data_IF_311144480970
#
_entry.id   IF_311144480970
#
_cell.length_a   1.000
_cell.length_b   1.000
_cell.length_c   1.000
_cell.angle_alpha   90.00
_cell.angle_beta   90.00
_cell.angle_gamma   90.00
#
_symmetry.space_group_name_H-M   'P 1'
#
loop_
_entity.id
_entity.type
_entity.pdbx_description
1 polymer ?
#
# COMPACT_ATOMS: atom_id res chain seq x y z
N UNK A 1 18.30 45.23 -2.33
CA UNK A 1 16.93 45.68 -2.36
C UNK A 1 16.22 45.18 -3.49
N UNK A 2 14.92 44.86 -3.30
CA UNK A 2 14.02 43.95 -4.79
C UNK A 2 12.74 44.34 -4.68
N UNK A 3 12.29 45.21 -5.57
CA UNK A 3 10.71 45.60 -5.44
C UNK A 3 9.95 43.88 -5.46
N UNK A 4 8.80 44.18 -5.00
CA UNK A 4 8.14 42.71 -5.06
C UNK A 4 7.12 43.18 -5.97
N UNK A 5 6.95 41.83 -7.48
CA UNK A 5 6.01 42.16 -7.78
C UNK A 5 4.60 41.85 -8.05
N UNK A 6 3.94 41.94 -6.94
CA UNK A 6 2.35 41.48 -6.31
C UNK A 6 2.19 43.24 -5.55
N UNK A 7 2.45 43.79 -4.42
CA UNK A 7 2.62 44.92 -3.58
C UNK A 7 3.39 46.01 -4.14
N UNK A 8 4.20 45.96 -5.19
CA UNK A 8 5.20 46.83 -6.49
C UNK A 8 6.00 47.95 -4.84
N UNK A 9 6.30 47.16 -3.82
CA UNK A 9 7.37 48.13 -2.97
C UNK A 9 8.45 47.37 -2.77
N UNK A 10 9.91 48.28 -2.56
CA UNK A 10 11.12 48.12 -2.40
C UNK A 10 11.20 47.50 -1.16
N UNK A 11 12.39 46.31 -0.92
CA UNK A 11 12.31 45.47 0.40
C UNK A 11 13.64 45.10 0.38
N UNK A 12 13.66 44.90 1.74
CA UNK A 12 15.19 44.06 1.26
C UNK A 12 14.98 42.12 0.43
N UNK A 13 16.05 42.29 0.64
CA UNK A 13 16.32 40.64 -0.26
C UNK A 13 16.03 39.71 0.87
N UNK A 14 16.06 39.51 2.20
CA UNK A 14 15.91 38.56 2.76
C UNK A 14 14.06 38.17 3.52
N UNK A 15 13.54 39.53 2.59
CA UNK A 15 12.35 39.81 2.73
C UNK A 15 11.51 38.64 1.47
N UNK A 16 12.05 38.18 0.75
CA UNK A 16 11.93 37.44 -0.68
C UNK A 16 12.41 35.77 -0.36
N UNK A 17 11.95 34.49 -0.78
CA UNK A 17 12.45 33.74 -0.68
C UNK A 17 13.49 33.27 -1.45
N UNK A 18 13.95 31.94 -1.57
CA UNK A 18 15.41 31.97 -2.36
C UNK A 18 14.91 31.44 -3.23
N UNK A 19 15.19 31.40 -4.59
CA UNK A 19 14.85 30.97 -5.97
C UNK A 19 16.22 30.70 -6.88
N UNK A 20 17.01 29.22 -7.33
CA UNK A 20 18.08 28.94 -7.97
C UNK A 20 17.81 29.10 -9.49
N UNK A 21 16.47 29.69 -9.67
CA UNK A 21 16.05 29.54 -11.19
C UNK A 21 16.07 31.01 -11.30
N UNK A 22 16.47 32.16 -10.47
CA UNK A 22 16.45 33.64 -10.93
C UNK A 22 17.54 34.20 -10.45
N UNK A 23 17.55 35.25 -11.71
CA UNK A 23 19.20 35.69 -11.99
C UNK A 23 19.70 36.65 -10.41
N UNK A 24 18.62 37.40 -9.41
CA UNK A 24 19.17 37.31 -8.46
C UNK A 24 19.31 36.51 -7.04
N UNK A 25 18.88 35.41 -7.53
CA UNK A 25 18.77 34.00 -6.43
C UNK A 25 17.58 34.70 -5.40
N UNK A 26 16.29 35.39 -6.10
CA UNK A 26 15.48 35.55 -4.96
C UNK A 26 14.06 35.51 -5.85
N UNK A 27 13.04 35.05 -5.07
CA UNK A 27 11.84 34.99 -5.80
C UNK A 27 11.07 36.48 -6.14
N UNK A 28 10.23 36.59 -6.79
CA UNK A 28 9.87 37.55 -7.56
C UNK A 28 8.87 38.10 -6.49
N UNK A 29 8.00 37.29 -5.82
CA UNK A 29 7.30 37.87 -4.66
C UNK A 29 7.98 37.45 -2.76
N UNK A 30 7.46 38.86 -2.79
CA UNK A 30 7.83 38.72 -1.04
C UNK A 30 7.54 37.92 -0.42
N UNK A 31 7.79 37.23 0.81
CA UNK A 31 7.10 36.21 1.90
C UNK A 31 5.84 36.71 2.29
N UNK A 32 5.63 38.22 2.58
CA UNK A 32 4.32 38.47 3.09
C UNK A 32 3.32 38.63 1.75
N UNK A 33 3.62 38.60 0.49
CA UNK A 33 2.58 38.64 -0.62
C UNK A 33 2.43 36.87 -0.87
N UNK A 34 3.35 36.62 -0.82
CA UNK A 34 3.41 34.91 -0.91
C UNK A 34 2.50 34.59 -0.33
N UNK A 35 2.54 34.50 1.68
CA UNK A 35 1.75 34.07 2.24
C UNK A 35 -0.03 34.31 2.08
N UNK A 36 -0.07 35.83 1.87
CA UNK A 36 -1.22 36.00 1.73
C UNK A 36 -2.16 35.75 0.75
N UNK A 37 -1.00 35.24 -0.78
CA UNK A 37 -1.74 34.08 -1.50
C UNK A 37 -2.57 33.41 -1.36
N UNK A 38 -1.38 32.26 -0.61
CA UNK A 38 -1.93 31.21 -0.09
C UNK A 38 -2.92 30.79 0.47
N UNK A 39 -3.34 32.13 1.20
CA UNK A 39 -4.36 32.10 2.25
C UNK A 39 -5.54 32.79 1.51
N UNK A 40 -5.40 33.35 0.50
CA UNK A 40 -6.48 33.88 -0.02
C UNK A 40 -7.24 32.15 -1.02
N UNK A 41 -6.23 31.55 -1.79
CA UNK A 41 -6.38 30.58 -2.51
C UNK A 41 -7.39 29.44 -1.40
N UNK A 42 -6.83 29.23 -0.25
CA UNK A 42 -7.17 28.30 0.99
C UNK A 42 -8.88 28.74 1.21
N UNK A 43 -8.91 30.07 1.34
CA UNK A 43 -10.42 30.78 1.81
C UNK A 43 -11.30 30.59 0.24
N UNK A 44 -10.99 31.23 -0.90
CA UNK A 44 -11.43 30.17 -1.84
C UNK A 44 -11.65 29.34 -2.29
N UNK A 45 -11.06 28.00 -1.61
CA UNK A 45 -11.03 26.53 -1.72
C UNK A 45 -12.24 26.19 -1.27
N UNK A 46 -12.20 26.52 0.18
CA UNK A 46 -13.17 26.20 1.22
C UNK A 46 -14.29 27.00 1.02
N UNK A 47 -14.64 28.46 0.54
CA UNK A 47 -15.72 28.77 -0.60
C UNK A 47 -16.50 27.43 -1.32
N UNK A 48 -15.52 27.29 -2.24
CA UNK A 48 -16.25 26.41 -3.28
C UNK A 48 -16.73 25.09 -2.73
N UNK A 49 -16.10 24.48 -1.98
CA UNK A 49 -16.30 23.24 -1.15
C UNK A 49 -16.20 21.74 -2.08
N UNK A 50 -15.41 22.20 -3.37
CA UNK A 50 -14.91 20.62 -3.73
C UNK A 50 -14.00 21.41 -4.61
N UNK A 51 -13.12 20.16 -5.09
CA UNK A 51 -11.76 20.27 -5.47
C UNK A 51 -11.73 18.92 -6.44
N UNK A 52 -10.78 18.97 -7.33
CA UNK A 52 -10.18 17.77 -8.38
C UNK A 52 -9.10 17.46 -7.60
N UNK A 53 -9.55 16.02 -7.33
CA UNK A 53 -8.35 15.11 -6.91
C UNK A 53 -7.25 15.12 -7.95
N UNK A 54 -5.97 15.04 -7.51
CA UNK A 54 -4.84 15.32 -8.59
C UNK A 54 -4.60 13.66 -9.00
N UNK A 55 -4.87 12.33 -8.13
CA UNK A 55 -4.78 11.13 -8.83
C UNK A 55 -5.83 10.74 -9.78
N UNK A 56 -6.84 10.90 -9.63
CA UNK A 56 -7.96 10.40 -10.21
C UNK A 56 -8.54 11.23 -11.29
N UNK A 57 -8.28 12.68 -10.77
CA UNK A 57 -8.80 13.67 -11.75
C UNK A 57 -10.25 13.78 -11.35
N UNK A 58 -11.13 13.57 -10.79
CA UNK A 58 -12.38 13.53 -10.56
C UNK A 58 -12.71 14.85 -9.74
N UNK A 59 -13.53 15.97 -9.63
CA UNK A 59 -14.54 16.85 -8.63
C UNK A 59 -15.03 16.25 -7.91
N UNK A 60 -14.69 16.05 -6.27
CA UNK A 60 -15.35 15.89 -5.28
C UNK A 60 -15.78 16.92 -4.37
N UNK A 61 -16.42 16.27 -3.56
CA UNK A 61 -16.92 17.46 -2.20
C UNK A 61 -15.48 17.35 -1.36
N UNK A 62 -14.91 18.65 -0.64
CA UNK A 62 -13.46 18.53 -0.20
C UNK A 62 -13.57 17.47 1.27
N UNK A 63 -14.59 16.94 1.73
CA UNK A 63 -14.99 16.06 2.75
C UNK A 63 -14.49 14.69 2.17
N UNK A 64 -14.50 14.67 1.22
CA UNK A 64 -14.28 12.91 0.35
C UNK A 64 -12.27 13.02 0.02
N UNK A 65 -11.40 14.18 0.54
CA UNK A 65 -10.41 14.33 1.01
C UNK A 65 -9.51 14.06 1.99
N UNK A 66 -8.38 13.83 2.24
CA UNK A 66 -7.53 13.22 3.24
C UNK A 66 -7.05 14.79 4.24
N UNK A 67 -7.30 14.73 5.29
CA UNK A 67 -6.67 15.59 6.01
C UNK A 67 -5.39 16.32 6.16
N UNK A 68 -4.73 17.44 5.85
CA UNK A 68 -3.26 17.95 5.51
C UNK A 68 -3.29 18.94 6.30
N UNK A 69 -2.77 18.55 7.61
CA UNK A 69 -2.41 19.98 8.76
C UNK A 69 -1.26 20.56 7.86
N UNK A 70 -0.69 20.31 7.56
CA UNK A 70 0.68 21.43 6.65
C UNK A 70 -0.08 22.56 5.87
N UNK A 71 -1.31 22.12 5.33
CA UNK A 71 -1.60 23.17 4.75
C UNK A 71 -2.94 24.05 5.19
N UNK A 72 -3.05 25.30 5.00
CA UNK A 72 -3.69 26.36 5.36
C UNK A 72 -5.53 26.28 5.07
N UNK A 73 -5.43 25.33 4.37
CA UNK A 73 -7.50 24.28 3.71
C UNK A 73 -7.44 23.52 4.69
N UNK A 74 -6.16 22.69 5.18
CA UNK A 74 -6.55 21.51 5.74
C UNK A 74 -7.09 20.42 5.00
N UNK A 75 -7.00 20.68 3.56
CA UNK A 75 -7.46 19.30 2.74
C UNK A 75 -6.09 19.23 1.65
N UNK A 76 -6.06 17.67 1.79
CA UNK A 76 -4.88 17.16 1.03
C UNK A 76 -5.06 17.46 -0.46
N UNK A 77 -4.40 16.62 -1.69
CA UNK A 77 -4.40 16.81 -2.88
C UNK A 77 -5.18 15.47 -3.45
N UNK A 78 -5.58 14.52 -2.54
CA UNK A 78 -6.20 12.98 -3.66
C UNK A 78 -7.30 12.84 -2.16
N UNK A 79 -8.18 12.53 -2.76
CA UNK A 79 -9.50 11.90 -2.09
C UNK A 79 -8.86 10.77 -1.76
N UNK A 80 -9.82 10.50 -0.72
CA UNK A 80 -10.06 9.03 -0.01
C UNK A 80 -9.91 7.76 -0.51
N UNK A 81 -10.86 7.93 -1.72
CA UNK A 81 -10.45 6.47 -2.71
C UNK A 81 -9.23 6.46 -2.79
N UNK A 82 -8.90 7.17 -3.64
CA UNK A 82 -7.55 7.03 -4.27
C UNK A 82 -6.12 7.11 -3.10
N UNK A 83 -6.03 7.46 -2.28
CA UNK A 83 -5.34 7.44 -0.95
C UNK A 83 -5.61 6.02 -0.27
N UNK A 84 -6.98 5.17 -0.29
CA UNK A 84 -6.75 3.72 0.08
C UNK A 84 -6.59 2.67 -1.07
N UNK A 85 -6.70 3.29 -2.11
CA UNK A 85 -6.25 1.76 -3.59
C UNK A 85 -4.76 2.44 -3.37
N UNK A 86 -3.93 3.53 -3.43
CA UNK A 86 -2.58 3.48 -3.13
C UNK A 86 -2.29 2.94 -2.23
N UNK A 87 -2.86 2.82 -0.74
CA UNK A 87 -2.38 2.51 0.25
C UNK A 87 -2.48 0.88 0.47
N UNK A 88 -3.51 0.35 -0.32
CA UNK A 88 -3.65 -1.04 -0.71
C UNK A 88 -2.47 -1.46 -1.78
N UNK A 89 -2.04 -1.36 -2.80
CA UNK A 89 -1.44 -1.29 -3.83
C UNK A 89 -0.04 -1.50 -2.74
N UNK A 90 0.81 -0.02 -2.24
CA UNK A 90 1.69 -0.18 -1.40
C UNK A 90 1.93 -1.23 -0.38
N UNK A 91 0.64 -2.10 0.20
CA UNK A 91 0.15 -3.29 1.01
C UNK A 91 0.75 -4.30 0.05
N UNK A 92 0.28 -4.75 -0.75
CA UNK A 92 0.14 -5.88 -1.99
C UNK A 92 1.60 -5.92 -2.26
N UNK A 93 2.15 -4.75 -2.61
CA UNK A 93 3.51 -5.08 -3.05
C UNK A 93 4.47 -5.19 -2.12
N UNK A 94 4.48 -4.74 -1.02
CA UNK A 94 5.25 -5.39 0.26
C UNK A 94 5.25 -6.25 0.90
N UNK A 95 3.72 -7.40 0.37
CA UNK A 95 3.62 -8.49 1.73
C UNK A 95 4.29 -9.61 -0.24
N UNK A 96 4.12 -9.06 -1.22
CA UNK A 96 4.63 -10.03 -1.86
C UNK A 96 6.05 -10.20 -1.91
N UNK A 97 6.70 -9.15 -1.81
CA UNK A 97 8.29 -8.81 -1.76
C UNK A 97 8.38 -9.41 0.08
N UNK A 98 7.97 -9.51 0.83
CA UNK A 98 8.24 -10.17 2.34
C UNK A 98 7.60 -11.66 2.04
N UNK A 99 6.64 -11.99 1.33
CA UNK A 99 6.84 -13.56 1.25
C UNK A 99 7.65 -13.73 0.22
N UNK A 100 8.26 -13.44 -1.13
CA UNK A 100 9.05 -13.74 -1.41
C UNK A 100 10.61 -14.22 -1.04
N UNK A 101 10.79 -13.03 -0.06
CA UNK A 101 12.16 -12.85 0.63
C UNK A 101 11.81 -14.10 1.65
N UNK A 102 10.75 -14.13 2.29
CA UNK A 102 10.61 -15.90 3.16
C UNK A 102 11.06 -16.79 2.51
N UNK A 103 10.57 -17.02 1.89
CA UNK A 103 10.77 -18.34 0.35
C UNK A 103 11.96 -19.11 0.19
N UNK A 104 12.71 -17.73 -0.09
CA UNK A 104 14.19 -17.70 -0.64
C UNK A 104 14.84 -17.85 0.59
N UNK A 105 14.54 -17.44 2.18
CA UNK A 105 15.61 -17.33 3.22
C UNK A 105 15.29 -19.20 3.54
N UNK A 106 14.19 -19.15 3.29
CA UNK A 106 13.86 -20.97 3.51
C UNK A 106 13.72 -21.74 2.93
N UNK A 107 14.15 -21.91 1.54
CA UNK A 107 14.71 -22.25 0.74
C UNK A 107 16.15 -22.78 1.02
N UNK A 108 16.89 -21.59 1.00
CA UNK A 108 18.39 -21.76 1.82
C UNK A 108 18.57 -22.15 2.94
N UNK A 109 17.71 -22.06 3.82
CA UNK A 109 17.97 -22.62 5.45
C UNK A 109 18.32 -24.59 4.98
N UNK A 110 16.98 -25.27 4.26
CA UNK A 110 16.82 -26.20 3.53
C UNK A 110 17.58 -26.97 2.37
N UNK A 111 18.48 -26.21 2.10
CA UNK A 111 19.21 -26.20 0.88
C UNK A 111 17.95 -27.18 -0.40
N UNK A 112 16.99 -25.96 -0.14
CA UNK A 112 15.69 -26.66 -1.56
C UNK A 112 16.20 -25.63 -2.48
N UNK A 113 15.91 -26.08 -3.81
CA UNK A 113 15.79 -25.05 -5.17
C UNK A 113 14.79 -23.95 -4.69
N UNK A 114 15.40 -23.06 -5.88
CA UNK A 114 14.51 -21.82 -5.41
C UNK A 114 14.98 -21.31 -7.02
N UNK A 115 13.77 -20.49 -7.80
CA UNK A 115 13.45 -19.82 -9.06
C UNK A 115 12.37 -18.84 -9.10
N UNK A 116 11.78 -18.34 -8.15
CA UNK A 116 10.57 -17.64 -8.08
C UNK A 116 11.23 -16.26 -8.63
N UNK A 117 10.09 -15.57 -9.02
CA UNK A 117 10.18 -13.64 -9.01
C UNK A 117 9.11 -13.48 -8.41
N UNK A 118 8.51 -12.20 -8.06
CA UNK A 118 7.54 -11.59 -7.83
C UNK A 118 6.63 -11.60 -8.72
N UNK A 119 7.04 -11.80 -9.82
CA UNK A 119 5.61 -12.12 -10.07
C UNK A 119 4.61 -13.46 -10.09
N UNK A 120 5.78 -14.26 -10.15
CA UNK A 120 5.31 -15.71 -9.31
C UNK A 120 3.82 -15.83 -8.13
N UNK A 121 4.58 -14.46 -7.12
CA UNK A 121 3.74 -14.85 -6.05
C UNK A 121 2.39 -14.19 -5.81
N UNK A 122 1.22 -14.74 -6.83
CA UNK A 122 -0.28 -14.68 -6.52
C UNK A 122 -1.13 -14.86 -5.26
N UNK A 123 -1.65 -13.61 -4.96
CA UNK A 123 -2.18 -13.57 -3.69
C UNK A 123 -3.92 -13.64 -3.59
N UNK A 124 -4.54 -14.91 -3.57
CA UNK A 124 -6.19 -14.55 -4.31
C UNK A 124 -6.34 -14.11 -2.69
N UNK A 125 -8.32 -13.78 -3.05
CA UNK A 125 -8.97 -12.86 -2.12
C UNK A 125 -9.06 -14.05 -1.10
N UNK A 126 -9.20 -15.68 -1.77
CA UNK A 126 -9.84 -16.60 -0.92
C UNK A 126 -8.24 -17.42 -0.17
N UNK A 127 -8.74 -18.45 0.33
CA UNK A 127 -7.48 -19.57 0.51
C UNK A 127 -8.38 -20.10 0.01
N UNK A 128 -7.57 -21.14 -1.31
CA UNK A 128 -7.99 -22.19 -1.99
C UNK A 128 -7.93 -23.10 -1.37
N UNK A 129 -7.25 -23.61 -0.03
CA UNK A 129 -7.34 -24.85 0.55
C UNK A 129 -8.87 -25.04 1.68
N UNK A 130 -9.19 -23.78 1.99
CA UNK A 130 -10.26 -23.68 3.11
C UNK A 130 -10.92 -22.68 3.01
N UNK A 131 -11.24 -22.16 1.72
CA UNK A 131 -12.16 -21.17 1.33
C UNK A 131 -12.61 -19.98 2.14
N UNK A 132 -11.48 -19.57 2.49
CA UNK A 132 -11.85 -18.44 3.78
C UNK A 132 -11.60 -17.17 3.23
N UNK A 133 -11.68 -15.75 3.59
CA UNK A 133 -11.37 -14.58 2.85
C UNK A 133 -9.68 -14.76 3.49
N UNK A 134 -8.61 -14.20 2.78
CA UNK A 134 -7.29 -13.51 3.38
C UNK A 134 -7.26 -12.54 3.85
N UNK A 135 -6.75 -12.13 4.74
CA UNK A 135 -6.64 -11.02 5.32
C UNK A 135 -5.42 -10.30 5.07
N UNK A 136 -5.91 -9.27 4.30
CA UNK A 136 -4.82 -8.15 3.52
C UNK A 136 -4.39 -7.30 4.71
N UNK A 137 -4.74 -6.94 6.04
CA UNK A 137 -4.47 -5.91 6.88
C UNK A 137 -2.97 -6.31 7.78
N UNK A 138 -2.93 -7.60 8.16
CA UNK A 138 -1.80 -7.45 9.10
C UNK A 138 -0.52 -8.16 8.03
N UNK A 139 0.52 -8.16 8.34
CA UNK A 139 1.89 -8.29 7.35
C UNK A 139 2.16 -9.32 7.96
N UNK A 140 1.94 -9.72 9.44
CA UNK A 140 2.15 -10.42 10.58
C UNK A 140 1.24 -10.16 11.74
N UNK A 141 0.13 -10.74 11.75
CA UNK A 141 -0.65 -11.37 12.49
C UNK A 141 -1.19 -12.73 13.12
N UNK A 142 -1.52 -12.97 14.54
CA UNK A 142 -2.01 -13.92 14.98
C UNK A 142 -3.43 -14.61 14.10
N UNK A 143 -3.82 -13.92 13.34
CA UNK A 143 -5.26 -14.47 12.50
C UNK A 143 -4.73 -15.39 11.60
N UNK A 144 -5.47 -16.59 11.85
CA UNK A 144 -4.82 -17.59 11.05
C UNK A 144 -5.69 -17.65 9.46
N UNK A 145 -5.84 -16.06 8.92
CA UNK A 145 -6.33 -16.12 7.45
C UNK A 145 -5.37 -14.95 6.72
N UNK A 146 -4.05 -14.78 7.25
CA UNK A 146 -2.71 -14.23 6.95
C UNK A 146 -2.55 -14.87 6.11
N UNK A 147 -1.85 -14.41 4.73
CA UNK A 147 -1.09 -15.07 3.47
C UNK A 147 -0.17 -15.96 3.68
N UNK A 148 0.13 -16.66 3.11
CA UNK A 148 1.27 -17.91 3.43
C UNK A 148 1.94 -19.06 2.56
N UNK A 149 3.02 -18.50 2.11
CA UNK A 149 3.56 -19.69 1.00
C UNK A 149 3.72 -20.83 1.35
N UNK A 150 3.04 -21.86 0.08
CA UNK A 150 3.28 -23.47 0.83
C UNK A 150 4.09 -24.54 -0.56
N UNK A 151 4.32 -25.18 -0.44
CA UNK A 151 5.03 -25.94 -1.53
C UNK A 151 3.74 -26.93 -1.20
N UNK A 152 3.14 -26.87 -3.23
CA UNK A 152 2.38 -28.09 -3.33
C UNK A 152 2.68 -29.58 -3.09
N UNK A 153 3.88 -29.55 -3.85
CA UNK A 153 4.59 -30.87 -3.88
C UNK A 153 5.81 -30.58 -2.75
N UNK A 154 6.10 -31.61 -1.53
CA UNK A 154 7.33 -31.08 -0.67
C UNK A 154 8.17 -31.36 -0.77
N UNK A 155 8.14 -32.37 -1.74
CA UNK A 155 9.86 -33.08 -2.16
C UNK A 155 10.72 -32.27 -3.29
N UNK A 156 9.68 -30.78 -3.51
CA UNK A 156 10.31 -30.44 -4.58
C UNK A 156 10.71 -28.76 -3.78
N UNK A 157 11.60 -27.82 -4.85
CA UNK A 157 11.82 -26.93 -4.24
C UNK A 157 10.48 -25.32 -4.04
N UNK A 158 11.37 -24.37 -3.66
CA UNK A 158 10.34 -23.46 -4.15
C UNK A 158 10.89 -22.44 -5.98
N UNK A 159 9.81 -23.64 -6.58
CA UNK A 159 9.95 -23.62 -7.94
C UNK A 159 8.87 -22.80 -8.39
N UNK A 160 8.86 -22.33 -9.67
CA UNK A 160 7.49 -21.96 -10.42
C UNK A 160 6.87 -23.43 -11.05
N UNK A 161 5.29 -23.43 -10.27
CA UNK A 161 4.67 -24.13 -10.34
C UNK A 161 3.88 -25.14 -9.63
N UNK A 162 5.41 -24.94 -8.55
CA UNK A 162 4.97 -25.65 -7.16
C UNK A 162 4.76 -25.28 -5.67
N UNK A 163 4.48 -23.63 -5.84
CA UNK A 163 3.99 -22.88 -5.16
C UNK A 163 2.20 -22.42 -5.37
N UNK A 164 1.91 -21.94 -4.19
CA UNK A 164 0.88 -21.38 -4.14
C UNK A 164 0.99 -20.20 -2.43
N UNK A 165 -0.14 -19.32 -2.87
CA UNK A 165 -0.58 -18.80 -1.69
C UNK A 165 -1.99 -18.99 -0.73
N UNK A 166 -1.55 -19.47 0.52
CA UNK A 166 -2.28 -20.35 1.37
C UNK A 166 -2.95 -19.30 2.44
N UNK A 167 -4.04 -19.74 3.46
CA UNK A 167 -3.62 -18.77 4.75
C UNK A 167 -3.07 -19.38 5.80
N UNK A 168 -2.47 -19.03 6.47
CA UNK A 168 -1.35 -19.28 7.61
C UNK A 168 -2.31 -20.56 8.47
N UNK A 169 -3.69 -20.82 8.70
CA UNK A 169 -4.05 -21.77 9.45
C UNK A 169 -4.20 -22.91 8.44
N UNK A 170 -4.23 -23.33 6.88
CA UNK A 170 -4.39 -23.68 6.44
C UNK A 170 -3.03 -25.05 6.63
N UNK A 171 -1.88 -23.95 5.85
CA UNK A 171 -0.68 -24.20 5.60
C UNK A 171 -0.22 -24.55 7.72
N UNK A 172 -0.69 -23.98 8.34
CA UNK A 172 -0.66 -25.32 9.77
C UNK A 172 -1.25 -26.55 9.61
N UNK A 173 -2.61 -26.24 9.33
CA UNK A 173 -3.07 -27.64 8.91
C UNK A 173 -1.83 -28.65 8.45
N UNK A 174 -1.77 -28.26 7.08
CA UNK A 174 -0.78 -29.38 6.63
C UNK A 174 0.87 -29.77 7.06
N UNK A 175 1.38 -28.50 7.47
CA UNK A 175 2.45 -28.63 8.07
C UNK A 175 3.63 -29.81 8.82
N UNK A 176 2.27 -30.95 9.38
CA UNK A 176 2.88 -31.60 9.45
C UNK A 176 2.10 -33.09 9.14
N UNK A 177 1.36 -33.29 7.85
CA UNK A 177 0.70 -34.22 7.55
C UNK A 177 2.08 -34.29 6.08
N UNK A 178 1.32 -35.75 5.26
CA UNK A 178 1.94 -36.53 4.20
C UNK A 178 0.53 -36.21 3.38
N UNK A 179 0.87 -36.40 2.31
CA UNK A 179 -0.27 -36.20 1.37
C UNK A 179 -1.19 -37.75 1.28
N UNK A 180 -1.02 -38.66 1.80
CA UNK A 180 -1.62 -39.93 2.15
C UNK A 180 -2.54 -39.75 3.11
N UNK A 181 -1.41 -39.18 4.41
CA UNK A 181 -2.30 -38.99 5.51
C UNK A 181 -3.47 -37.82 5.76
N UNK A 182 -3.69 -36.45 4.51
CA UNK A 182 -4.08 -35.31 4.36
C UNK A 182 -5.19 -36.10 3.50
N UNK A 183 -5.29 -37.10 2.35
CA UNK A 183 -6.24 -38.14 1.60
C UNK A 183 -6.99 -38.44 2.54
N UNK A 184 -6.24 -39.44 3.54
CA UNK A 184 -6.84 -40.64 4.52
C UNK A 184 -7.80 -39.66 5.46
N UNK A 185 -7.16 -38.60 6.29
CA UNK A 185 -8.16 -37.47 6.77
C UNK A 185 -9.47 -36.75 6.33
N UNK A 186 -9.26 -36.61 5.01
CA UNK A 186 -10.36 -35.71 3.66
C UNK A 186 -11.56 -36.96 3.96
N UNK A 187 -10.98 -38.48 3.54
CA UNK A 187 -11.85 -39.50 3.18
C UNK A 187 -12.64 -39.65 4.56
N UNK A 188 -12.08 -39.67 5.94
CA UNK A 188 -12.58 -40.09 7.01
C UNK A 188 -13.05 -38.95 8.21
N UNK A 189 -13.15 -37.82 8.03
CA UNK A 189 -13.80 -36.61 8.66
C UNK A 189 -15.08 -36.96 8.26
N UNK A 190 -15.69 -36.99 6.48
CA UNK A 190 -16.72 -36.85 6.39
C UNK A 190 -17.58 -38.40 7.03
N UNK A 191 -16.94 -39.27 7.40
CA UNK A 191 -17.40 -40.29 8.10
C UNK A 191 -17.60 -40.26 9.39
N UNK A 192 -17.12 -39.46 9.92
CA UNK A 192 -17.35 -38.64 11.51
C UNK A 192 -18.58 -38.03 11.76
N UNK A 193 -18.18 -36.45 10.32
CA UNK A 193 -18.71 -35.67 10.79
C UNK A 193 -19.56 -35.31 9.35
N UNK A 194 -20.96 -36.12 8.95
CA UNK A 194 -21.25 -35.65 8.36
C UNK A 194 -21.54 -33.97 7.94
N UNK A 195 -21.63 -33.75 6.90
CA UNK A 195 -21.80 -32.02 7.36
C UNK A 195 -23.26 -32.31 7.02
N UNK A 196 -23.70 -31.11 7.96
CA UNK A 196 -25.08 -31.05 8.40
C UNK A 196 -25.90 -29.95 7.31
#
# INVERSE_FOLDING_TARGET
>A
MKICKRCHKEKELDSFYNDKASKDGKWHTCKHCSRSSVKNRSEELLLKGYRKCFTCQIEKPLGKFKRDKSRPDGVGYQCYSCGRAKGRKDYTDRLTKYILKRAEKSAKSRNLDFNLTIDDIIIPDYCPLLEIPLNYDHISGRNGNSPSIDRIDNTLGYVKGNIWIISSKANTMKANASFPELHTFSRNINKYFPTA
#
